data_IF_401306727021
#
_entry.id   IF_401306727021
#
_cell.length_a   1.000
_cell.length_b   1.000
_cell.length_c   1.000
_cell.angle_alpha   90.00
_cell.angle_beta   90.00
_cell.angle_gamma   90.00
#
_symmetry.space_group_name_H-M   'P 1'
#
loop_
_entity.id
_entity.type
_entity.pdbx_description
1 polymer ?
#
# COMPACT_ATOMS: atom_id res chain seq x y z
N UNK A 1 -0.89 5.31 -19.61
CA UNK A 1 0.30 4.44 -18.75
C UNK A 1 0.36 3.12 -18.24
N UNK A 2 1.71 2.92 -19.07
CA UNK A 2 1.87 1.08 -18.75
C UNK A 2 1.81 0.87 -17.49
N UNK A 3 2.68 1.58 -16.69
CA UNK A 3 2.82 1.31 -15.05
C UNK A 3 1.21 1.04 -14.49
N UNK A 4 0.27 1.02 -15.20
CA UNK A 4 -0.59 1.01 -14.21
C UNK A 4 -1.69 -0.12 -14.55
N UNK A 5 -1.26 -0.76 -15.81
CA UNK A 5 -2.06 -2.00 -15.99
C UNK A 5 -2.80 -2.93 -14.75
N UNK A 6 -1.67 -2.68 -14.13
CA UNK A 6 -1.74 -3.90 -12.99
C UNK A 6 -2.32 -3.66 -11.60
N UNK A 7 -2.53 -2.22 -11.46
CA UNK A 7 -3.05 -1.60 -10.48
C UNK A 7 -3.91 -1.64 -10.07
N UNK A 8 -4.37 -1.92 -9.18
CA UNK A 8 -6.00 -1.55 -8.28
C UNK A 8 -5.90 -1.03 -7.01
N UNK A 9 -6.56 0.38 -7.43
CA UNK A 9 -7.17 1.08 -5.85
C UNK A 9 -8.74 1.20 -5.33
N UNK A 10 -7.90 0.49 -3.91
CA UNK A 10 -9.57 0.52 -3.01
C UNK A 10 -9.71 1.64 -2.73
N UNK A 11 -10.41 2.79 -2.44
CA UNK A 11 -10.47 4.11 -1.20
C UNK A 11 -12.29 3.94 -0.96
N UNK A 12 -12.18 4.90 -0.11
CA UNK A 12 -13.35 5.69 0.48
C UNK A 12 -13.23 6.31 1.54
N UNK A 13 -14.17 7.22 1.73
CA UNK A 13 -14.09 8.00 3.00
C UNK A 13 -14.67 7.00 4.21
N UNK A 14 -15.05 6.21 4.27
CA UNK A 14 -15.67 5.59 5.57
C UNK A 14 -14.34 4.50 6.28
N UNK A 15 -14.18 4.75 7.30
CA UNK A 15 -13.47 4.24 8.46
C UNK A 15 -14.48 2.68 8.53
N UNK A 16 -13.49 1.54 8.15
CA UNK A 16 -13.86 0.61 8.77
C UNK A 16 -15.07 0.14 7.78
N UNK A 17 -15.12 0.54 6.77
CA UNK A 17 -16.05 -0.38 5.53
C UNK A 17 -16.21 -1.27 4.87
N UNK A 18 -15.21 -2.46 5.65
CA UNK A 18 -14.82 -3.27 4.75
C UNK A 18 -13.31 -3.17 3.98
N UNK A 19 -12.93 -2.14 3.93
CA UNK A 19 -12.05 -2.25 2.45
C UNK A 19 -10.69 -3.44 2.75
N UNK A 20 -10.40 -3.10 4.29
CA UNK A 20 -9.46 -4.06 3.72
C UNK A 20 -9.40 -5.42 3.94
N UNK A 21 -11.01 -6.08 4.48
CA UNK A 21 -11.40 -7.16 3.97
C UNK A 21 -11.19 -7.25 2.41
N UNK A 22 -11.80 -6.40 1.67
CA UNK A 22 -12.24 -6.99 0.29
C UNK A 22 -10.65 -7.20 -0.46
N UNK A 23 -9.84 -6.25 0.04
CA UNK A 23 -8.21 -6.36 -0.23
C UNK A 23 -7.67 -7.64 -0.13
N UNK A 24 -7.92 -8.08 1.50
CA UNK A 24 -7.74 -9.60 1.77
C UNK A 24 -7.92 -10.37 0.67
N UNK A 25 -9.37 -10.31 0.60
CA UNK A 25 -10.00 -11.62 -0.19
C UNK A 25 -9.55 -11.35 -1.55
N UNK A 26 -9.47 -10.11 -2.38
CA UNK A 26 -8.61 -9.92 -3.59
C UNK A 26 -7.12 -10.45 -3.80
N UNK A 27 -6.27 -10.26 -2.80
CA UNK A 27 -5.05 -10.72 -2.76
C UNK A 27 -5.01 -12.34 -2.16
N UNK A 28 -5.71 -12.97 -1.51
CA UNK A 28 -5.96 -14.32 -1.20
C UNK A 28 -5.75 -14.87 -2.35
N UNK A 29 -6.44 -14.98 -3.37
CA UNK A 29 -7.17 -14.99 -4.64
C UNK A 29 -6.01 -14.75 -5.54
N UNK A 30 -5.67 -13.50 -5.92
CA UNK A 30 -4.63 -13.58 -7.11
C UNK A 30 -3.44 -14.24 -6.56
N UNK A 31 -3.03 -14.24 -5.88
CA UNK A 31 -1.58 -14.99 -4.55
C UNK A 31 -1.61 -16.40 -5.20
N UNK A 32 -2.71 -16.74 -5.87
CA UNK A 32 -2.57 -18.57 -6.14
C UNK A 32 -2.27 -18.40 -7.45
N UNK A 33 -2.19 -17.22 -8.18
CA UNK A 33 -1.56 -17.96 -9.99
C UNK A 33 -0.52 -16.78 -10.18
N UNK A 34 -0.29 -16.10 -9.23
CA UNK A 34 0.97 -14.77 -9.23
C UNK A 34 0.90 -14.24 -7.85
N UNK A 35 2.42 -13.93 -8.48
CA UNK A 35 3.23 -12.87 -7.34
C UNK A 35 2.13 -11.45 -7.29
N UNK A 36 1.54 -11.00 -5.84
CA UNK A 36 0.60 -10.16 -5.59
C UNK A 36 1.46 -9.08 -4.56
N UNK A 37 1.38 -8.14 -5.16
CA UNK A 37 1.82 -6.93 -3.87
C UNK A 37 0.78 -5.94 -3.68
N UNK A 38 0.96 -5.82 -2.18
CA UNK A 38 0.06 -4.78 -1.49
C UNK A 38 0.56 -3.47 -0.91
N UNK A 39 -0.52 -2.62 -0.68
CA UNK A 39 0.20 -1.11 -0.63
C UNK A 39 -0.85 -0.39 0.59
N UNK A 40 -0.24 0.20 1.36
CA UNK A 40 -1.35 0.90 2.17
C UNK A 40 -1.14 2.65 2.02
N UNK A 41 -1.72 3.52 1.70
CA UNK A 41 -1.27 5.19 2.06
C UNK A 41 -1.96 5.65 2.77
N UNK A 42 -1.08 6.41 3.83
CA UNK A 42 -2.01 7.37 4.60
C UNK A 42 -1.29 8.54 4.66
N UNK A 43 -1.89 9.86 4.93
CA UNK A 43 -1.63 11.01 5.20
C UNK A 43 -0.35 11.26 6.43
N UNK A 44 0.64 11.55 6.62
CA UNK A 44 1.87 12.00 7.44
C UNK A 44 0.77 12.99 8.99
N UNK A 45 0.87 12.09 10.09
CA UNK A 45 0.33 13.09 11.04
C UNK A 45 1.74 14.07 11.66
N UNK A 46 1.81 14.91 11.89
CA UNK A 46 2.90 15.51 12.71
C UNK A 46 3.44 14.86 14.19
N UNK A 47 2.60 14.06 14.68
CA UNK A 47 2.87 13.77 15.98
C UNK A 47 3.10 12.02 15.67
N UNK A 48 2.86 11.46 14.70
CA UNK A 48 2.59 9.82 14.46
C UNK A 48 4.34 9.35 14.67
N UNK A 49 3.92 8.43 15.53
CA UNK A 49 4.99 7.21 15.71
C UNK A 49 5.31 6.68 14.75
N UNK A 50 6.50 6.50 14.10
CA UNK A 50 7.12 5.49 13.45
C UNK A 50 6.33 4.44 13.42
N UNK A 51 6.01 4.02 12.14
CA UNK A 51 5.22 2.47 11.81
C UNK A 51 6.67 1.40 12.20
N UNK A 52 6.40 0.16 12.68
CA UNK A 52 6.87 -1.00 12.23
C UNK A 52 6.80 -1.44 11.34
N UNK A 53 8.31 -1.66 10.53
CA UNK A 53 8.71 -2.08 9.45
C UNK A 53 10.07 -1.68 9.51
N UNK A 54 10.37 -2.36 7.62
CA UNK A 54 11.79 -1.24 7.18
C UNK A 54 11.73 -0.32 6.35
N UNK A 55 12.30 0.66 6.86
CA UNK A 55 12.37 1.70 5.70
C UNK A 55 12.93 1.56 4.16
N UNK A 56 12.27 1.68 3.51
CA UNK A 56 13.04 1.53 2.52
C UNK A 56 12.96 2.54 1.66
N UNK A 57 11.97 4.13 1.58
CA UNK A 57 12.86 5.20 1.19
C UNK A 57 12.22 5.99 1.25
N UNK A 58 12.44 7.36 1.24
CA UNK A 58 11.71 8.47 1.90
C UNK A 58 12.51 9.90 1.66
N UNK A 59 11.89 10.64 1.77
CA UNK A 59 12.12 12.48 2.34
C UNK A 59 11.10 13.25 2.65
N UNK A 60 11.57 14.26 2.51
CA UNK A 60 10.86 15.15 3.46
C UNK A 60 9.64 15.63 3.48
N UNK A 61 8.62 14.57 2.25
CA UNK A 61 7.68 14.68 1.96
C UNK A 61 6.71 13.39 2.00
N UNK A 62 7.81 12.45 2.16
CA UNK A 62 7.22 10.48 2.54
C UNK A 62 8.06 10.03 2.24
N UNK A 63 7.58 8.74 3.34
CA UNK A 63 8.30 7.67 3.28
C UNK A 63 7.52 6.36 3.19
N UNK A 64 8.47 5.67 2.94
CA UNK A 64 7.53 3.99 2.38
C UNK A 64 8.87 3.07 3.15
N UNK A 65 7.68 2.38 4.00
CA UNK A 65 8.00 1.06 4.97
C UNK A 65 7.14 -0.40 4.18
N UNK A 66 8.16 -1.02 4.57
CA UNK A 66 8.07 -2.43 4.25
C UNK A 66 7.72 -3.18 5.59
N UNK A 67 6.49 -4.10 5.46
CA UNK A 67 5.63 -4.62 6.19
C UNK A 67 6.31 -5.81 6.63
N UNK A 68 6.83 -6.14 7.64
CA UNK A 68 7.68 -7.08 7.87
C UNK A 68 6.99 -8.70 8.73
N UNK A 69 5.51 -7.70 9.55
CA UNK A 69 5.11 -8.71 10.16
C UNK A 69 3.79 -9.11 10.21
N UNK A 70 3.70 -10.54 10.26
CA UNK A 70 2.26 -10.95 9.51
C UNK A 70 1.22 -11.16 10.91
N UNK A 71 1.15 -11.35 12.22
CA UNK A 71 0.71 -11.16 13.17
C UNK A 71 -0.05 -10.71 14.02
N UNK A 72 0.37 -8.67 13.13
CA UNK A 72 -0.33 -7.87 13.96
C UNK A 72 -2.13 -7.72 13.19
N UNK A 73 -2.46 -6.46 13.79
CA UNK A 73 -4.07 -6.46 13.42
C UNK A 73 -3.61 -5.32 12.60
N UNK A 74 -2.45 -4.82 12.02
CA UNK A 74 -2.76 -3.65 11.23
C UNK A 74 -3.23 -4.09 9.86
N UNK A 75 -3.63 -3.46 9.22
CA UNK A 75 -4.41 -3.45 7.55
C UNK A 75 -3.29 -4.28 6.57
N UNK A 76 -1.60 -3.41 6.86
CA UNK A 76 -0.67 -4.37 6.48
C UNK A 76 -0.10 -5.50 6.36
N UNK A 77 -0.22 -5.82 8.02
CA UNK A 77 -0.18 -7.01 8.27
C UNK A 77 -1.03 -7.95 7.91
N UNK A 78 -2.32 -7.80 7.83
CA UNK A 78 -3.17 -8.41 7.06
C UNK A 78 -3.01 -8.98 5.67
N UNK A 79 -2.85 -7.99 4.83
CA UNK A 79 -2.80 -8.12 3.49
C UNK A 79 -1.16 -9.13 3.37
N UNK A 80 -0.13 -8.90 4.23
CA UNK A 80 0.86 -9.62 4.23
C UNK A 80 0.47 -11.07 4.26
N UNK A 81 -0.28 -11.45 5.37
CA UNK A 81 -0.87 -12.67 5.94
C UNK A 81 -1.76 -13.69 4.79
N UNK A 82 -2.82 -12.75 4.16
CA UNK A 82 -3.73 -13.18 3.23
C UNK A 82 -2.62 -13.79 1.94
N UNK A 83 -1.35 -13.34 1.67
CA UNK A 83 -0.89 -14.00 0.32
C UNK A 83 0.05 -13.03 -0.20
N UNK A 84 0.11 -11.55 0.23
CA UNK A 84 0.82 -10.95 -0.81
C UNK A 84 2.47 -10.93 -0.69
N UNK A 85 3.12 -10.97 -1.74
CA UNK A 85 4.59 -11.42 -1.54
C UNK A 85 5.10 -10.43 -0.76
N UNK A 86 4.72 -9.11 -0.93
CA UNK A 86 5.29 -7.57 0.02
C UNK A 86 4.27 -7.00 -0.37
N UNK A 87 4.19 -6.17 1.08
CA UNK A 87 3.31 -5.16 1.16
C UNK A 87 4.28 -4.10 2.37
N UNK A 88 3.73 -3.15 1.02
CA UNK A 88 4.68 -1.61 1.29
C UNK A 88 3.06 -0.81 1.79
N UNK A 89 3.93 0.27 3.04
CA UNK A 89 3.08 1.08 3.66
C UNK A 89 3.85 2.49 3.31
N UNK A 90 2.81 3.54 2.44
CA UNK A 90 3.51 4.90 2.26
C UNK A 90 2.98 5.73 3.12
N UNK A 91 3.62 6.63 4.11
CA UNK A 91 3.24 7.55 4.23
C UNK A 91 3.34 9.21 3.74
N UNK A 92 2.39 10.15 3.35
CA UNK A 92 3.11 11.28 2.66
C UNK A 92 2.43 12.74 3.09
N UNK A 93 2.41 13.81 2.80
CA UNK A 93 1.75 14.93 3.15
C UNK A 93 0.68 14.47 1.76
N UNK A 94 -0.48 14.95 2.23
CA UNK A 94 -1.14 15.15 0.87
C UNK A 94 -0.89 15.78 -0.52
N UNK A 95 0.23 16.99 -0.92
CA UNK A 95 0.59 17.34 -1.71
C UNK A 95 1.94 16.47 -2.38
N UNK A 96 2.53 15.49 -1.49
CA UNK A 96 3.73 14.77 -2.16
C UNK A 96 2.82 12.94 -2.26
N UNK A 97 1.72 12.51 -2.40
CA UNK A 97 1.14 11.29 -2.37
C UNK A 97 1.38 10.99 -3.44
N UNK A 98 1.31 11.77 -4.63
CA UNK A 98 1.69 11.16 -6.13
C UNK A 98 2.83 10.81 -6.38
N UNK A 99 3.94 11.85 -5.92
CA UNK A 99 5.45 11.33 -6.08
C UNK A 99 5.98 10.18 -5.21
N UNK A 100 5.65 10.45 -3.76
CA UNK A 100 5.97 9.05 -3.15
C UNK A 100 4.82 8.04 -4.17
N UNK A 101 4.09 7.77 -4.30
CA UNK A 101 3.54 6.60 -4.84
C UNK A 101 4.53 6.48 -5.79
N UNK A 102 4.89 6.97 -6.87
CA UNK A 102 5.32 6.75 -7.96
C UNK A 102 6.67 6.40 -7.88
N UNK A 103 6.89 6.87 -6.48
CA UNK A 103 8.62 6.18 -6.26
C UNK A 103 8.62 4.33 -5.77
N UNK A 104 7.28 4.58 -4.80
CA UNK A 104 6.90 2.88 -4.50
C UNK A 104 6.74 2.26 -5.42
N UNK A 105 6.11 2.43 -7.10
CA UNK A 105 5.95 1.79 -8.39
C UNK A 105 7.33 1.40 -9.23
N UNK A 106 8.39 2.31 -8.82
CA UNK A 106 9.87 2.34 -9.22
C UNK A 106 9.99 0.73 -8.15
N UNK A 107 9.54 0.60 -7.18
CA UNK A 107 10.60 -0.36 -6.25
C UNK A 107 9.79 -1.59 -7.23
N UNK A 108 8.75 -1.86 -7.74
CA UNK A 108 7.76 -3.03 -7.98
C UNK A 108 8.27 -3.53 -9.21
N UNK A 109 8.63 -5.00 -8.80
CA UNK A 109 8.97 -5.85 -10.69
C UNK A 109 8.24 -5.20 -11.19
N UNK A 110 8.23 -5.34 -12.86
CA UNK A 110 7.28 -4.93 -14.06
C UNK A 110 6.55 -6.32 -13.96
N UNK A 111 5.40 -5.73 -14.22
CA UNK A 111 3.97 -6.41 -14.15
C UNK A 111 3.56 -7.40 -13.20
N UNK A 112 3.99 -6.66 -12.51
CA UNK A 112 3.37 -7.40 -10.72
C UNK A 112 2.29 -6.76 -10.25
N UNK A 113 0.94 -7.03 -10.26
CA UNK A 113 -0.47 -6.88 -9.52
C UNK A 113 0.27 -5.97 -8.37
N UNK A 114 -0.10 -5.21 -8.03
CA UNK A 114 -0.75 -4.24 -6.75
C UNK A 114 -1.91 -3.76 -6.65
N UNK A 115 -2.53 -4.24 -5.39
CA UNK A 115 -3.24 -3.80 -4.85
C UNK A 115 -3.29 -2.77 -4.03
N UNK A 116 -3.91 -1.49 -3.84
CA UNK A 116 -3.38 -0.11 -3.18
C UNK A 116 -4.73 0.04 -2.31
N UNK A 117 -4.88 0.23 -0.72
CA UNK A 117 -5.68 0.51 -0.25
C UNK A 117 -5.23 2.32 0.27
N UNK A 118 -6.18 3.03 -0.28
CA UNK A 118 -5.91 4.72 -0.07
C UNK A 118 -7.29 5.51 -0.24
N UNK A 119 -7.11 6.21 0.75
CA UNK A 119 -8.51 7.25 0.51
C UNK A 119 -8.22 8.56 -0.08
N UNK A 120 -7.05 8.89 -0.62
CA UNK A 120 -6.63 10.09 -1.52
C UNK A 120 -6.20 9.87 -2.61
N UNK A 121 -5.45 8.72 -2.63
CA UNK A 121 -4.86 8.43 -4.03
C UNK A 121 -5.42 9.00 -5.36
N UNK A 122 -6.47 8.32 -5.41
CA UNK A 122 -6.93 8.38 -6.87
C UNK A 122 -7.58 9.97 -7.36
N UNK A 123 -7.63 10.43 -6.28
CA UNK A 123 -7.77 12.20 -6.25
C UNK A 123 -6.50 12.67 -7.53
N UNK A 124 -5.45 12.19 -6.65
CA UNK A 124 -4.10 12.48 -7.50
C UNK A 124 -3.67 12.24 -8.45
N UNK A 125 -4.26 11.24 -9.03
CA UNK A 125 -3.98 10.54 -9.78
C UNK A 125 -4.66 10.55 -11.35
#
# INVERSE_FOLDING_TARGET
MEHFKNLLIVGGTGRNVGKTELICTIISKISRQCQVYGAKTTEIAPDKTPLQGRTISGNSGWLIYEEKFRDSEKDTARMLKAGAHRVYYLQSSDENVAEGFLELLRLLPENTPLICESNSLAEHL
#
